data_IF_525928700247
#
_entry.id   IF_525928700247
#
_cell.length_a   1.000
_cell.length_b   1.000
_cell.length_c   1.000
_cell.angle_alpha   90.00
_cell.angle_beta   90.00
_cell.angle_gamma   90.00
#
_symmetry.space_group_name_H-M   'P 1'
#
loop_
_entity.id
_entity.type
_entity.pdbx_description
1 polymer ?
#
# COMPACT_ATOMS: atom_id res chain seq x y z
N UNK A 1 34.43 47.36 65.63
CA UNK A 1 32.87 46.50 65.34
C UNK A 1 32.31 46.43 63.80
N UNK A 2 31.40 45.78 63.60
CA UNK A 2 30.53 45.64 62.55
C UNK A 2 31.11 45.64 61.35
N UNK A 3 31.37 45.28 59.75
CA UNK A 3 30.51 43.73 59.07
C UNK A 3 29.88 44.88 57.90
N UNK A 4 30.15 44.30 57.23
CA UNK A 4 29.36 44.48 55.55
C UNK A 4 29.94 43.73 54.13
N UNK A 5 29.72 42.54 54.55
CA UNK A 5 30.29 41.72 52.86
C UNK A 5 28.68 41.04 52.35
N UNK A 6 28.83 41.57 50.94
CA UNK A 6 27.92 40.99 50.20
C UNK A 6 27.78 41.59 48.83
N UNK A 7 28.51 40.86 47.67
CA UNK A 7 28.07 39.76 47.22
C UNK A 7 28.81 39.28 45.58
N UNK A 8 29.38 38.19 45.65
CA UNK A 8 29.55 37.80 44.13
C UNK A 8 28.67 37.68 43.08
N UNK A 9 28.73 38.31 42.40
CA UNK A 9 28.01 37.60 41.52
C UNK A 9 27.77 36.23 40.40
N UNK A 10 26.93 35.81 40.82
CA UNK A 10 26.67 34.13 40.85
C UNK A 10 26.57 34.10 39.08
N UNK A 11 27.44 33.43 38.44
CA UNK A 11 26.93 33.36 36.50
C UNK A 11 25.95 32.99 36.42
N UNK A 12 25.41 33.93 35.05
CA UNK A 12 23.56 33.22 34.32
C UNK A 12 23.99 32.14 33.47
N UNK A 13 24.65 30.73 34.51
CA UNK A 13 24.69 29.39 33.36
C UNK A 13 23.00 28.94 33.43
N UNK A 14 22.06 29.18 34.14
CA UNK A 14 20.88 28.48 34.10
C UNK A 14 20.07 28.47 33.03
N UNK A 15 19.92 30.18 32.42
CA UNK A 15 19.38 30.55 31.65
C UNK A 15 19.10 29.41 29.91
N UNK A 16 20.51 29.43 29.31
CA UNK A 16 20.77 28.45 28.31
C UNK A 16 20.51 27.29 28.54
N UNK A 17 20.30 26.86 29.56
CA UNK A 17 20.55 24.69 30.04
C UNK A 17 18.49 25.13 29.98
N UNK A 18 17.96 25.74 30.47
CA UNK A 18 16.57 25.82 30.79
C UNK A 18 16.10 25.60 29.46
N UNK A 19 16.36 27.20 28.46
CA UNK A 19 15.79 26.73 26.86
C UNK A 19 16.11 26.09 26.06
N UNK A 20 17.49 24.90 25.91
CA UNK A 20 17.61 24.16 25.38
C UNK A 20 16.60 22.79 25.86
N UNK A 21 17.13 22.58 27.34
CA UNK A 21 16.27 21.56 27.51
C UNK A 21 14.55 21.53 26.96
N UNK A 22 13.85 22.65 27.54
CA UNK A 22 12.57 23.13 26.63
C UNK A 22 12.51 23.29 25.07
N UNK A 23 13.62 23.08 24.53
CA UNK A 23 13.55 23.18 23.18
C UNK A 23 13.49 21.99 22.68
N UNK A 24 14.35 21.00 23.61
CA UNK A 24 14.79 19.37 23.03
C UNK A 24 13.34 18.37 23.47
N UNK A 25 12.86 18.97 24.69
CA UNK A 25 11.73 18.15 25.11
C UNK A 25 10.39 18.67 24.11
N UNK A 26 10.28 19.56 23.69
CA UNK A 26 9.35 19.67 22.47
C UNK A 26 9.73 19.40 20.98
N UNK A 27 10.71 18.96 20.63
CA UNK A 27 11.44 18.50 19.92
C UNK A 27 10.83 16.76 20.11
N UNK A 28 11.16 16.09 20.90
CA UNK A 28 11.02 14.67 21.19
C UNK A 28 9.59 14.94 21.45
N UNK A 29 8.71 15.46 22.13
CA UNK A 29 7.18 15.94 21.53
C UNK A 29 7.11 15.54 20.02
N UNK A 30 6.72 16.75 19.24
CA UNK A 30 6.99 16.40 18.11
C UNK A 30 7.09 15.03 17.07
N UNK A 31 8.50 14.79 17.69
CA UNK A 31 8.76 13.62 16.90
C UNK A 31 8.19 12.18 17.61
N UNK A 32 7.27 11.94 18.75
CA UNK A 32 6.76 11.06 19.11
C UNK A 32 5.17 11.17 18.48
N UNK A 33 4.79 12.18 18.17
CA UNK A 33 3.33 12.57 17.83
C UNK A 33 3.85 12.24 15.79
N UNK A 34 4.48 11.53 15.21
CA UNK A 34 4.83 11.04 14.14
C UNK A 34 4.31 10.07 13.57
N UNK A 35 3.58 9.66 12.83
CA UNK A 35 2.88 8.58 12.44
C UNK A 35 3.52 8.24 10.57
N UNK A 36 3.85 6.94 10.88
CA UNK A 36 4.62 6.06 9.54
C UNK A 36 4.73 4.75 9.92
N UNK A 37 4.69 4.02 9.21
CA UNK A 37 5.32 2.59 8.65
C UNK A 37 6.27 1.89 9.72
N UNK A 38 7.54 3.17 10.19
CA UNK A 38 8.65 2.86 11.05
C UNK A 38 8.30 2.90 12.96
N UNK A 39 7.48 3.51 13.02
CA UNK A 39 5.85 3.39 13.97
C UNK A 39 4.91 2.47 14.55
N UNK A 40 4.39 1.93 13.29
CA UNK A 40 3.05 1.61 13.37
C UNK A 40 3.25 0.04 13.63
N UNK A 41 4.50 -0.62 14.61
CA UNK A 41 4.85 -2.08 14.58
C UNK A 41 4.20 -3.22 13.68
N UNK A 42 4.53 -2.38 12.12
CA UNK A 42 4.63 -3.41 10.79
C UNK A 42 5.37 -4.49 11.32
N UNK A 43 4.86 -5.46 12.17
CA UNK A 43 5.93 -6.74 12.75
C UNK A 43 5.79 -7.83 11.20
N UNK A 44 6.69 -8.07 9.83
CA UNK A 44 6.80 -8.62 9.27
C UNK A 44 6.15 -10.21 10.11
N UNK A 45 5.06 -11.20 9.56
CA UNK A 45 4.96 -12.38 9.57
C UNK A 45 6.35 -13.25 9.39
N UNK A 46 7.07 -12.79 8.58
CA UNK A 46 8.29 -13.58 7.84
C UNK A 46 9.33 -13.56 8.34
N UNK A 47 9.08 -14.17 9.64
CA UNK A 47 9.96 -14.68 10.89
C UNK A 47 10.67 -13.15 11.34
N UNK A 48 11.51 -13.42 12.28
CA UNK A 48 12.12 -12.63 13.68
C UNK A 48 14.02 -13.14 12.84
N UNK A 49 14.03 -14.60 12.44
CA UNK A 49 15.41 -14.65 12.28
C UNK A 49 16.37 -14.20 10.70
N UNK A 50 17.13 -13.10 10.57
CA UNK A 50 18.35 -12.67 9.39
C UNK A 50 18.16 -14.10 8.20
N UNK A 51 18.42 -15.20 8.32
CA UNK A 51 18.24 -16.96 7.70
C UNK A 51 17.20 -17.08 6.86
N UNK A 52 16.48 -16.07 7.43
CA UNK A 52 15.01 -16.37 6.05
C UNK A 52 15.13 -15.35 4.79
N UNK A 53 16.29 -15.08 4.60
CA UNK A 53 16.31 -13.94 3.78
C UNK A 53 15.44 -13.81 2.36
N UNK A 54 15.83 -15.17 2.05
CA UNK A 54 14.59 -15.79 0.66
C UNK A 54 13.67 -15.46 0.53
N UNK A 55 12.80 -15.10 2.17
CA UNK A 55 10.81 -14.59 1.84
C UNK A 55 11.36 -12.95 2.09
N UNK A 56 12.15 -12.82 2.76
CA UNK A 56 11.92 -11.01 2.64
C UNK A 56 12.44 -10.50 0.87
N UNK A 57 13.42 -11.25 0.45
CA UNK A 57 13.40 -11.72 -0.90
C UNK A 57 12.04 -11.47 -1.97
N UNK A 58 11.72 -12.35 -1.82
CA UNK A 58 10.92 -12.81 -2.66
C UNK A 58 9.39 -11.92 -2.43
N UNK A 59 9.34 -11.51 -0.80
CA UNK A 59 8.25 -10.25 -0.52
C UNK A 59 8.69 -8.98 -1.28
N UNK A 60 9.80 -8.74 -1.36
CA UNK A 60 10.12 -7.40 -2.07
C UNK A 60 10.11 -7.33 -3.50
N UNK A 61 10.00 -8.09 -3.91
CA UNK A 61 10.29 -8.30 -5.62
C UNK A 61 8.96 -8.50 -5.80
N UNK A 62 7.92 -9.05 -5.21
CA UNK A 62 6.59 -9.07 -4.84
C UNK A 62 5.81 -7.74 -5.22
N UNK A 63 6.07 -7.19 -3.72
CA UNK A 63 5.89 -5.79 -3.81
C UNK A 63 6.45 -5.07 -4.77
N UNK A 64 7.04 -5.49 -5.83
CA UNK A 64 7.89 -4.12 -6.82
C UNK A 64 7.12 -4.64 -8.24
N UNK A 65 6.67 -5.87 -8.32
CA UNK A 65 5.86 -6.40 -9.47
C UNK A 65 4.74 -5.89 -9.19
N UNK A 66 3.92 -5.58 -7.53
CA UNK A 66 2.85 -4.93 -7.71
C UNK A 66 2.75 -3.90 -7.89
N UNK A 67 3.96 -3.08 -7.80
CA UNK A 67 3.92 -1.55 -7.96
C UNK A 67 3.92 -1.12 -9.68
N UNK A 68 4.52 -1.98 -10.40
CA UNK A 68 4.09 -2.00 -12.35
C UNK A 68 2.66 -2.00 -12.00
N UNK A 69 1.63 -2.73 -11.78
CA UNK A 69 0.32 -2.64 -11.82
C UNK A 69 -0.74 -2.21 -10.66
N UNK A 70 -0.11 -1.08 -10.32
CA UNK A 70 -0.68 -0.27 -8.88
C UNK A 70 -1.95 0.29 -9.43
N UNK A 71 -2.97 -0.06 -9.15
CA UNK A 71 -4.29 0.46 -9.24
C UNK A 71 -4.31 1.99 -9.10
N UNK A 72 -3.95 2.68 -8.38
CA UNK A 72 -3.71 3.78 -7.89
C UNK A 72 -2.80 4.54 -7.56
N UNK A 73 -2.72 6.17 -7.58
CA UNK A 73 -1.69 6.70 -7.06
C UNK A 73 -1.29 6.20 -5.48
N UNK A 74 -2.73 6.10 -4.74
CA UNK A 74 -2.78 5.59 -3.24
C UNK A 74 -2.27 4.91 -3.35
N UNK A 75 -2.54 3.42 -3.93
CA UNK A 75 -1.44 2.46 -3.84
C UNK A 75 -0.10 2.14 -3.93
N UNK A 76 0.33 3.23 -4.90
CA UNK A 76 1.90 3.41 -4.94
C UNK A 76 2.80 4.07 -3.73
N UNK A 77 1.77 4.86 -3.18
CA UNK A 77 2.39 6.02 -2.01
C UNK A 77 2.73 4.63 -1.10
N UNK A 78 1.37 3.30 -0.90
CA UNK A 78 1.53 2.77 0.34
C UNK A 78 2.46 1.69 -0.11
N UNK A 79 2.78 1.62 -1.41
CA UNK A 79 3.84 0.36 -1.71
C UNK A 79 5.16 0.77 -1.63
N UNK A 80 5.09 2.09 -1.95
CA UNK A 80 6.93 2.46 -1.71
C UNK A 80 7.03 3.31 -0.54
N UNK A 81 5.89 3.05 0.71
CA UNK A 81 5.89 3.29 2.33
C UNK A 81 6.84 2.06 2.81
N UNK A 82 5.80 0.97 2.18
CA UNK A 82 6.34 -0.35 2.48
C UNK A 82 7.81 -0.86 2.05
N UNK A 83 8.07 -0.60 0.93
CA UNK A 83 9.04 -0.79 0.39
C UNK A 83 10.41 -0.12 1.07
N UNK A 84 10.40 0.96 1.18
CA UNK A 84 11.01 2.17 2.26
C UNK A 84 11.48 1.32 3.76
N UNK A 85 10.19 1.03 4.31
CA UNK A 85 10.37 0.21 5.28
C UNK A 85 10.83 -1.07 5.47
N UNK A 86 10.95 -1.96 4.58
CA UNK A 86 11.40 -3.30 4.82
C UNK A 86 13.05 -3.00 3.94
N UNK A 87 13.32 -2.10 3.17
CA UNK A 87 14.65 -1.98 2.79
C UNK A 87 15.24 -1.82 3.87
N UNK A 88 14.73 -0.58 4.75
CA UNK A 88 15.51 0.10 6.00
C UNK A 88 15.33 -1.29 7.14
N UNK A 89 14.67 -1.93 7.36
CA UNK A 89 14.55 -3.35 7.95
C UNK A 89 15.73 -4.31 8.05
N UNK A 90 16.00 -4.34 6.27
CA UNK A 90 17.27 -4.56 5.65
C UNK A 90 19.11 -4.17 6.01
N UNK A 91 18.77 -3.15 6.81
CA UNK A 91 20.01 -2.17 6.73
C UNK A 91 20.48 -1.28 5.36
N UNK A 92 19.65 -1.43 4.46
CA UNK A 92 19.60 -0.38 2.80
C UNK A 92 19.16 0.64 3.30
N UNK A 93 19.61 1.25 3.93
CA UNK A 93 18.91 2.67 3.95
C UNK A 93 18.97 3.64 2.53
N UNK A 94 19.88 3.46 1.61
CA UNK A 94 20.05 4.02 0.45
C UNK A 94 18.86 3.87 -0.43
N UNK A 95 18.45 2.70 -0.58
CA UNK A 95 17.54 2.08 -1.25
C UNK A 95 15.91 2.27 -0.32
N UNK A 96 15.67 2.35 0.68
CA UNK A 96 14.66 3.00 1.50
C UNK A 96 14.85 4.39 1.27
N UNK A 97 15.64 5.42 1.32
CA UNK A 97 15.72 6.68 0.89
C UNK A 97 14.84 6.99 -0.46
N UNK A 98 15.66 6.04 -1.45
CA UNK A 98 15.00 5.86 -2.87
C UNK A 98 13.34 5.81 -3.21
N UNK A 99 12.95 4.96 -2.66
CA UNK A 99 11.57 5.10 -2.32
C UNK A 99 10.79 5.86 -1.74
N UNK A 100 11.51 6.94 -0.82
CA UNK A 100 11.11 8.17 -0.72
C UNK A 100 10.93 9.06 -1.58
N UNK A 101 11.43 9.36 -2.15
CA UNK A 101 12.38 10.02 -2.77
C UNK A 101 11.12 9.55 -4.24
N UNK A 102 10.69 8.77 -4.64
CA UNK A 102 9.51 7.99 -5.47
C UNK A 102 7.91 8.37 -5.22
N UNK A 103 8.38 7.92 -3.93
CA UNK A 103 6.48 8.99 -3.10
C UNK A 103 6.58 10.21 -3.46
N UNK A 104 7.53 11.18 -2.94
CA UNK A 104 7.47 12.15 -3.14
C UNK A 104 7.29 12.40 -4.85
N UNK A 105 7.64 12.09 -5.78
CA UNK A 105 7.24 12.30 -7.04
C UNK A 105 5.65 11.93 -7.39
N UNK A 106 5.46 11.25 -7.02
CA UNK A 106 4.11 10.48 -6.66
C UNK A 106 2.95 11.87 -6.55
N UNK A 107 3.32 12.38 -5.42
CA UNK A 107 2.94 13.16 -4.78
C UNK A 107 3.00 14.70 -5.60
N UNK A 108 3.78 15.09 -6.28
CA UNK A 108 4.23 16.11 -6.95
C UNK A 108 3.81 16.03 -7.94
N UNK A 109 3.40 14.94 -8.35
CA UNK A 109 2.28 14.82 -9.76
C UNK A 109 0.77 14.71 -9.71
N UNK A 110 0.25 14.22 -8.74
CA UNK A 110 -0.91 14.28 -8.39
C UNK A 110 -1.87 15.52 -9.28
N UNK A 111 -1.36 16.40 -9.24
CA UNK A 111 -2.43 17.62 -10.19
C UNK A 111 -2.91 16.98 -11.67
N UNK A 112 -1.72 16.09 -11.88
CA UNK A 112 -1.75 15.61 -13.53
C UNK A 112 -2.15 14.01 -13.34
N UNK A 113 -2.55 14.00 -12.32
CA UNK A 113 -3.07 11.95 -12.09
C UNK A 113 -4.88 12.04 -12.82
N UNK A 114 -5.10 11.02 -13.25
CA UNK A 114 -6.67 11.18 -13.41
C UNK A 114 -7.54 10.87 -12.82
N UNK A 115 -8.95 10.63 -12.74
CA UNK A 115 -10.15 10.37 -11.88
C UNK A 115 -9.17 9.16 -10.75
N UNK A 116 -8.38 8.29 -10.96
CA UNK A 116 -8.25 6.82 -10.06
C UNK A 116 -7.65 7.59 -9.08
N UNK A 117 -6.70 9.21 -8.84
CA UNK A 117 -5.81 9.88 -8.19
C UNK A 117 -7.07 10.66 -6.83
N UNK A 118 -8.23 9.80 -7.11
CA UNK A 118 -9.20 10.74 -6.51
C UNK A 118 -9.19 10.78 -4.75
N UNK A 119 -8.73 9.22 -3.91
CA UNK A 119 -8.48 9.02 -2.55
C UNK A 119 -7.46 9.92 -2.29
N UNK A 120 -6.50 9.36 -2.77
CA UNK A 120 -4.92 9.91 -2.27
C UNK A 120 -5.04 11.83 -2.65
N UNK A 121 -6.15 12.56 -3.71
CA UNK A 121 -5.97 13.71 -3.70
C UNK A 121 -7.08 14.51 -1.90
N UNK A 122 -7.77 13.73 -2.14
CA UNK A 122 -8.10 14.32 -0.55
C UNK A 122 -7.43 13.58 0.61
N UNK A 123 -6.88 12.85 0.38
CA UNK A 123 -5.32 12.25 1.60
C UNK A 123 -4.28 12.67 1.05
N UNK A 124 -4.57 13.76 0.90
CA UNK A 124 -2.73 14.77 0.10
C UNK A 124 -1.86 15.09 1.72
N UNK A 125 -2.63 15.94 2.52
CA UNK A 125 -1.88 16.10 3.46
C UNK A 125 -0.89 14.99 4.49
N UNK A 126 -2.51 13.76 4.81
CA UNK A 126 -1.86 12.70 5.17
C UNK A 126 -0.69 11.97 4.84
N UNK A 127 -0.88 12.10 3.34
CA UNK A 127 0.55 11.06 2.80
C UNK A 127 1.61 11.92 3.01
N UNK A 128 1.55 13.66 2.94
CA UNK A 128 2.89 14.59 2.71
C UNK A 128 3.25 14.29 4.49
N UNK A 129 2.23 14.32 5.25
CA UNK A 129 2.62 13.53 6.88
C UNK A 129 3.26 12.31 6.92
N UNK A 130 2.75 11.33 6.26
CA UNK A 130 3.26 10.26 6.85
C UNK A 130 4.82 10.35 5.52
N UNK A 131 5.22 10.83 4.90
CA UNK A 131 6.32 10.91 3.89
C UNK A 131 7.15 11.51 4.62
N UNK A 132 6.94 12.66 5.36
CA UNK A 132 8.09 13.66 6.31
C UNK A 132 8.28 13.14 7.41
N UNK A 133 7.05 12.23 8.19
CA UNK A 133 7.63 11.32 9.42
C UNK A 133 8.74 10.12 8.99
N UNK A 134 8.36 9.57 7.31
CA UNK A 134 9.12 8.76 7.55
C UNK A 134 10.64 9.16 6.94
N UNK A 135 10.74 10.42 6.46
CA UNK A 135 12.30 10.92 6.22
C UNK A 135 12.85 11.32 7.63
N UNK A 136 11.97 11.96 8.59
CA UNK A 136 11.90 12.16 9.58
C UNK A 136 12.71 10.81 10.32
N UNK A 137 11.83 9.77 10.88
CA UNK A 137 12.19 8.31 10.88
C UNK A 137 13.65 7.96 10.57
N UNK A 138 14.20 7.52 9.61
CA UNK A 138 15.34 7.55 8.87
C UNK A 138 16.45 8.21 9.71
N UNK A 139 16.19 9.29 9.50
CA UNK A 139 16.84 10.36 8.94
C UNK A 139 18.13 10.10 10.79
N UNK A 140 16.70 10.28 11.80
CA UNK A 140 16.99 10.25 13.39
C UNK A 140 17.79 8.81 14.21
N UNK A 141 17.73 8.18 12.95
CA UNK A 141 19.60 6.75 13.37
C UNK A 141 20.18 7.40 13.43
N UNK A 142 21.01 8.36 12.68
CA UNK A 142 22.37 9.08 12.45
C UNK A 142 22.37 10.71 12.96
N UNK A 143 21.24 11.04 12.77
CA UNK A 143 21.41 12.91 13.14
C UNK A 143 20.55 13.00 14.62
N UNK A 144 20.89 14.01 15.49
CA UNK A 144 19.85 14.27 16.85
C UNK A 144 19.09 15.51 16.10
N UNK A 145 17.90 14.88 17.11
CA UNK A 145 16.31 16.03 17.00
C UNK A 145 17.09 17.38 16.63
N UNK A 146 17.80 17.78 17.32
CA UNK A 146 18.11 19.39 17.22
C UNK A 146 18.64 19.60 16.16
N UNK A 147 19.28 18.96 15.70
CA UNK A 147 19.74 19.19 14.07
C UNK A 147 18.59 19.14 13.07
N UNK A 148 17.12 18.29 13.12
CA UNK A 148 16.44 18.38 12.48
C UNK A 148 15.31 19.55 12.54
N UNK A 149 15.64 20.28 13.29
CA UNK A 149 14.50 21.18 13.72
C UNK A 149 13.59 21.58 12.47
N UNK A 150 14.28 22.02 11.86
CA UNK A 150 13.30 22.77 10.30
C UNK A 150 12.17 21.88 9.65
N UNK A 151 13.10 20.81 9.82
CA UNK A 151 12.23 19.34 8.93
C UNK A 151 11.37 19.36 9.79
N UNK A 152 11.16 18.64 11.28
CA UNK A 152 10.38 18.77 12.24
C UNK A 152 9.37 19.63 12.10
N UNK A 153 9.75 20.48 12.04
CA UNK A 153 7.85 21.35 12.15
C UNK A 153 7.79 22.03 11.24
N UNK A 154 8.52 21.71 9.99
CA UNK A 154 7.61 21.94 8.36
C UNK A 154 6.59 20.44 8.35
N UNK A 155 6.74 19.24 9.03
CA UNK A 155 5.77 18.54 8.93
C UNK A 155 4.31 18.71 9.86
N UNK A 156 3.39 18.80 9.41
CA UNK A 156 1.77 18.96 9.94
C UNK A 156 1.49 18.04 11.08
N UNK A 157 1.57 17.86 12.21
CA UNK A 157 0.89 17.54 13.61
C UNK A 157 -0.32 16.58 13.25
N UNK A 158 -0.18 15.37 13.62
CA UNK A 158 -1.55 14.20 13.32
C UNK A 158 -2.56 15.05 14.36
N UNK A 159 -2.41 15.92 14.81
CA UNK A 159 -3.48 16.55 15.95
C UNK A 159 -4.38 17.89 15.52
N UNK A 160 -3.24 18.30 14.28
CA UNK A 160 -3.93 19.76 13.64
C UNK A 160 -4.31 18.75 12.06
N UNK A 161 -4.26 17.18 11.93
CA UNK A 161 -5.18 16.95 10.46
C UNK A 161 -6.88 17.05 11.02
N UNK A 162 -7.22 17.44 10.02
CA UNK A 162 -8.69 17.04 10.04
C UNK A 162 -9.13 15.92 9.66
N UNK A 163 -10.54 15.80 10.04
CA UNK A 163 -11.22 14.04 10.27
C UNK A 163 -10.84 13.30 9.15
N UNK A 164 -10.83 14.04 8.18
CA UNK A 164 -10.58 13.10 6.52
C UNK A 164 -9.66 12.72 6.25
N UNK A 165 -8.53 13.98 6.67
CA UNK A 165 -7.16 13.28 6.58
C UNK A 165 -6.52 12.64 7.71
N UNK A 166 -7.73 12.58 8.84
CA UNK A 166 -6.91 11.48 9.99
C UNK A 166 -7.35 10.20 9.33
N UNK A 167 -8.59 10.25 8.66
CA UNK A 167 -9.26 8.94 8.06
C UNK A 167 -8.18 8.25 7.05
N UNK A 168 -7.57 8.99 6.10
CA UNK A 168 -6.65 8.40 5.33
C UNK A 168 -5.29 8.51 5.97
N UNK A 169 -4.91 8.39 7.01
CA UNK A 169 -3.79 8.23 7.89
C UNK A 169 -4.20 7.37 8.47
N UNK A 170 -5.13 6.76 8.73
CA UNK A 170 -5.83 5.26 9.21
C UNK A 170 -5.26 4.14 8.03
N UNK A 171 -6.38 4.72 6.94
CA UNK A 171 -6.31 4.30 5.72
C UNK A 171 -4.70 3.82 5.30
N UNK A 172 -3.65 4.40 5.28
CA UNK A 172 -2.19 4.48 4.90
C UNK A 172 -1.76 3.41 5.85
N UNK A 173 -2.32 3.57 7.00
CA UNK A 173 -1.83 2.33 8.21
C UNK A 173 -2.46 1.12 7.91
N UNK A 174 -3.58 1.18 7.30
CA UNK A 174 -4.37 -0.58 6.98
C UNK A 174 -4.09 -0.84 5.72
N UNK A 175 -3.78 0.00 4.51
CA UNK A 175 -3.11 -0.17 3.56
C UNK A 175 -1.59 -0.79 3.55
N UNK A 176 -0.90 -0.42 4.02
CA UNK A 176 0.52 -0.71 4.83
C UNK A 176 0.54 -1.86 5.17
N UNK A 177 -0.69 -2.42 6.48
CA UNK A 177 -0.67 -3.63 6.73
C UNK A 177 -1.25 -4.75 5.98
N UNK A 178 -2.43 -4.11 5.32
CA UNK A 178 -2.75 -5.49 4.01
C UNK A 178 -1.71 -5.84 3.00
N UNK A 179 -0.86 -4.37 2.74
CA UNK A 179 0.32 -5.42 1.46
C UNK A 179 1.46 -6.25 2.52
N UNK A 180 1.46 -6.02 3.74
CA UNK A 180 2.88 -6.52 4.31
C UNK A 180 2.78 -8.00 5.35
N UNK A 181 0.93 -8.65 4.94
CA UNK A 181 0.59 -9.15 5.52
C UNK A 181 0.91 -10.82 4.89
N UNK A 182 1.90 -11.32 5.55
CA UNK A 182 2.24 -12.43 4.79
C UNK A 182 2.08 -13.86 5.96
N UNK A 183 0.44 -14.34 5.46
CA UNK A 183 -0.21 -14.74 6.12
C UNK A 183 -0.08 -15.02 7.89
N UNK A 184 -1.69 -14.91 8.56
CA UNK A 184 -1.90 -15.07 10.19
C UNK A 184 -3.20 -14.44 10.67
N UNK A 185 -3.85 -14.81 11.34
CA UNK A 185 -5.09 -14.94 11.75
C UNK A 185 -4.76 -13.14 12.78
N UNK A 186 -3.68 -12.99 13.57
CA UNK A 186 -3.28 -12.50 14.25
C UNK A 186 -3.32 -10.60 13.45
N UNK A 187 -2.88 -10.65 12.60
CA UNK A 187 -2.47 -8.99 11.72
C UNK A 187 -3.71 -8.65 11.11
N UNK A 188 -4.68 -9.31 10.81
CA UNK A 188 -5.71 -9.23 10.46
C UNK A 188 -6.86 -8.15 11.90
N UNK A 189 -6.46 -8.30 12.65
CA UNK A 189 -7.42 -7.42 13.82
C UNK A 189 -6.81 -5.67 13.87
N UNK A 190 -5.09 -5.87 13.52
CA UNK A 190 -4.44 -4.76 13.31
C UNK A 190 -5.15 -3.56 11.92
N UNK A 191 -4.85 -4.39 11.04
CA UNK A 191 -5.06 -3.91 9.60
C UNK A 191 -7.33 -3.68 9.99
N UNK A 192 -7.64 -4.62 9.94
CA UNK A 192 -9.40 -4.08 10.45
C UNK A 192 -9.58 -3.36 11.49
N UNK A 193 -8.82 -3.03 12.36
CA UNK A 193 -8.37 -2.14 13.62
C UNK A 193 -8.58 -1.02 13.15
N UNK A 194 -7.73 -0.57 12.06
CA UNK A 194 -7.54 0.79 11.43
C UNK A 194 -8.00 1.12 10.61
N UNK A 195 -8.86 0.41 10.06
CA UNK A 195 -9.68 0.12 8.55
C UNK A 195 -11.09 1.04 9.29
N UNK A 196 -11.72 0.39 10.42
CA UNK A 196 -12.45 1.00 11.53
C UNK A 196 -12.36 2.28 12.19
N UNK A 197 -11.29 2.98 12.25
CA UNK A 197 -10.77 4.22 13.13
C UNK A 197 -11.17 5.13 11.42
N UNK A 198 -10.96 4.91 10.45
CA UNK A 198 -10.76 5.15 9.05
C UNK A 198 -12.42 5.58 8.53
N UNK A 199 -12.96 4.62 8.15
CA UNK A 199 -14.32 4.54 8.53
C UNK A 199 -15.59 5.04 9.77
N UNK A 200 -14.78 4.90 10.78
CA UNK A 200 -15.60 5.81 11.61
C UNK A 200 -15.57 7.79 11.35
N UNK A 201 -14.42 7.81 10.60
CA UNK A 201 -14.18 9.09 10.65
C UNK A 201 -14.95 9.37 9.00
N UNK A 202 -14.63 8.38 8.22
CA UNK A 202 -15.08 8.76 6.91
C UNK A 202 -15.73 7.29 6.24
N UNK A 203 -17.11 7.13 6.56
CA UNK A 203 -17.81 5.82 6.40
C UNK A 203 -18.36 5.61 4.61
N UNK A 204 -18.55 6.86 4.03
CA UNK A 204 -19.18 6.45 2.63
C UNK A 204 -17.40 5.85 1.58
N UNK A 205 -16.11 5.91 2.04
CA UNK A 205 -15.20 5.66 1.34
C UNK A 205 -14.84 3.94 1.23
N UNK A 206 -15.09 3.87 0.43
CA UNK A 206 -14.93 2.44 -0.67
C UNK A 206 -13.79 1.19 -0.13
N UNK A 207 -12.52 2.40 0.02
CA UNK A 207 -11.21 1.74 0.73
C UNK A 207 -10.97 1.22 1.50
N UNK A 208 -11.38 1.88 2.67
CA UNK A 208 -11.97 1.39 4.15
C UNK A 208 -12.75 0.19 4.17
N UNK A 209 -13.99 0.18 3.59
CA UNK A 209 -15.13 -1.02 3.90
C UNK A 209 -13.96 -2.00 2.85
N UNK A 210 -13.60 -2.14 1.72
CA UNK A 210 -12.73 -3.28 1.39
C UNK A 210 -11.65 -3.79 2.21
N UNK A 211 -10.56 -2.61 3.08
CA UNK A 211 -9.73 -3.45 3.84
C UNK A 211 -10.53 -4.25 4.90
N UNK A 212 -11.93 -3.89 5.52
CA UNK A 212 -12.76 -4.96 5.96
C UNK A 212 -13.42 -5.97 5.38
N UNK A 213 -13.15 -6.05 4.46
CA UNK A 213 -14.15 -7.16 3.70
C UNK A 213 -15.64 -7.13 3.60
N UNK A 214 -15.76 -5.96 3.63
CA UNK A 214 -16.77 -5.51 3.40
C UNK A 214 -17.14 -4.88 2.39
N UNK A 215 -18.34 -5.47 1.66
CA UNK A 215 -19.19 -4.32 0.24
C UNK A 215 -19.37 -3.53 0.27
N UNK A 216 -18.38 -2.71 -0.25
CA UNK A 216 -19.40 -1.11 -0.55
C UNK A 216 -20.85 -1.20 -1.08
N UNK A 217 -21.61 -0.99 -0.50
CA UNK A 217 -23.39 -0.63 -0.51
C UNK A 217 -23.19 -0.23 -2.48
N UNK A 218 -23.58 -1.60 -2.99
CA UNK A 218 -23.76 -1.09 -4.79
C UNK A 218 -24.83 0.32 -4.66
N UNK A 219 -25.22 0.94 -3.59
CA UNK A 219 -26.20 2.38 -3.98
C UNK A 219 -25.01 3.88 -3.49
N UNK A 220 -24.57 2.70 -2.54
CA UNK A 220 -23.36 4.10 -1.67
C UNK A 220 -22.26 4.04 -2.82
N UNK A 221 -21.89 3.04 -3.59
CA UNK A 221 -20.82 3.06 -4.45
C UNK A 221 -21.56 3.27 -5.46
N UNK A 222 -22.79 4.84 -5.82
CA UNK A 222 -23.20 5.50 -6.70
C UNK A 222 -22.18 5.48 -7.91
N UNK A 223 -22.87 4.71 -8.62
CA UNK A 223 -22.01 4.32 -10.13
C UNK A 223 -22.52 5.61 -11.16
N UNK A 224 -22.14 6.56 -10.03
CA UNK A 224 -22.03 8.33 -11.42
C UNK A 224 -21.00 8.78 -10.00
N UNK A 225 -19.88 9.48 -10.51
CA UNK A 225 -19.41 10.17 -9.70
C UNK A 225 -17.71 9.99 -9.57
N UNK A 226 -16.68 10.88 -9.02
CA UNK A 226 -15.48 10.79 -8.86
C UNK A 226 -14.97 10.00 -7.32
N UNK A 227 -16.13 8.86 -7.13
CA UNK A 227 -15.60 8.20 -5.32
C UNK A 227 -15.34 6.60 -5.89
N UNK A 228 -15.51 6.29 -7.30
CA UNK A 228 -14.98 4.69 -7.63
C UNK A 228 -13.52 4.94 -7.85
N UNK A 229 -12.70 3.98 -7.03
CA UNK A 229 -11.31 3.48 -7.25
C UNK A 229 -11.12 2.72 -8.35
N UNK A 230 -10.17 2.35 -9.03
CA UNK A 230 -10.06 1.19 -10.45
C UNK A 230 -9.99 0.27 -9.43
N UNK A 231 -9.42 -0.39 -7.98
CA UNK A 231 -9.41 -1.37 -6.92
C UNK A 231 -11.14 -1.59 -6.84
N UNK A 232 -11.92 -0.54 -6.38
CA UNK A 232 -13.10 -0.62 -5.87
C UNK A 232 -13.85 -1.00 -7.00
N UNK A 233 -13.68 -0.90 -7.75
CA UNK A 233 -14.63 -1.29 -9.44
C UNK A 233 -14.38 -2.52 -9.34
N UNK A 234 -12.86 -2.89 -9.93
CA UNK A 234 -12.76 -4.77 -9.97
C UNK A 234 -12.84 -5.58 -8.91
N UNK A 235 -12.61 -5.09 -7.91
CA UNK A 235 -13.28 -5.76 -6.23
C UNK A 235 -14.73 -6.37 -6.05
N UNK A 236 -15.46 -5.29 -6.83
CA UNK A 236 -16.81 -5.18 -6.90
C UNK A 236 -17.61 -6.27 -7.80
N UNK A 237 -16.72 -5.63 -8.76
CA UNK A 237 -17.03 -7.06 -10.06
C UNK A 237 -16.62 -8.94 -9.89
N UNK A 238 -15.68 -8.79 -9.15
CA UNK A 238 -15.09 -9.92 -9.02
C UNK A 238 -15.79 -10.72 -7.71
N UNK A 239 -16.56 -10.08 -6.74
CA UNK A 239 -17.52 -10.11 -5.90
C UNK A 239 -18.43 -10.50 -6.57
N UNK A 240 -19.33 -10.14 -7.59
CA UNK A 240 -19.87 -10.30 -8.25
C UNK A 240 -20.11 -11.82 -9.47
N UNK A 241 -18.85 -12.35 -9.82
CA UNK A 241 -18.29 -13.06 -10.58
C UNK A 241 -18.65 -14.19 -9.03
N UNK A 242 -17.75 -14.17 -8.00
CA UNK A 242 -17.94 -14.91 -6.68
C UNK A 242 -19.37 -15.27 -6.57
N UNK A 243 -20.65 -14.33 -6.69
CA UNK A 243 -22.20 -14.83 -6.25
C UNK A 243 -22.99 -15.13 -7.45
N UNK A 244 -22.29 -15.69 -8.65
CA UNK A 244 -22.98 -16.00 -10.20
C UNK A 244 -23.71 -14.65 -10.63
N UNK A 245 -23.28 -13.38 -10.53
CA UNK A 245 -23.66 -12.15 -10.95
C UNK A 245 -23.43 -11.76 -12.06
N UNK A 246 -23.12 -13.07 -13.69
CA UNK A 246 -21.82 -12.77 -14.21
C UNK A 246 -22.24 -11.70 -15.12
N UNK A 247 -23.68 -11.06 -15.35
CA UNK A 247 -24.28 -9.73 -16.34
C UNK A 247 -23.85 -8.85 -15.44
N UNK A 248 -23.55 -8.37 -14.24
CA UNK A 248 -23.59 -7.04 -13.44
C UNK A 248 -22.02 -6.79 -13.82
N UNK A 249 -20.87 -8.20 -12.78
CA UNK A 249 -19.68 -8.31 -13.76
C UNK A 249 -19.48 -7.87 -14.37
N UNK A 250 -19.65 -8.01 -15.86
CA UNK A 250 -18.95 -7.94 -16.83
C UNK A 250 -19.56 -6.55 -17.42
N UNK A 251 -21.09 -5.84 -17.24
CA UNK A 251 -21.37 -3.93 -16.75
C UNK A 251 -19.94 -3.40 -16.46
N UNK A 252 -19.69 -3.81 -14.71
CA UNK A 252 -18.75 -3.05 -13.94
C UNK A 252 -17.43 -3.14 -14.68
N UNK A 253 -16.84 -4.26 -15.72
CA UNK A 253 -15.46 -4.41 -15.82
C UNK A 253 -15.33 -3.66 -17.68
N UNK A 254 -16.64 -3.41 -18.06
CA UNK A 254 -16.73 -2.69 -19.25
C UNK A 254 -16.58 -1.68 -18.75
N UNK A 255 -17.18 -1.50 -17.87
CA UNK A 255 -16.84 0.39 -17.45
C UNK A 255 -16.15 0.88 -16.95
N UNK A 256 -15.32 0.27 -16.12
CA UNK A 256 -14.02 -0.24 -15.74
C UNK A 256 -12.74 0.35 -16.98
N UNK A 257 -12.79 -0.80 -17.58
CA UNK A 257 -12.07 -0.51 -19.16
C UNK A 257 -12.47 0.83 -19.68
N UNK A 258 -13.28 1.52 -19.76
CA UNK A 258 -13.55 2.35 -20.69
C UNK A 258 -13.71 3.82 -19.54
N UNK A 259 -13.10 3.59 -18.76
CA UNK A 259 -12.86 4.27 -17.53
C UNK A 259 -11.95 4.88 -17.32
N UNK A 260 -10.96 3.93 -17.42
CA UNK A 260 -9.02 3.42 -17.39
C UNK A 260 -8.36 2.42 -18.00
N UNK A 261 -8.87 2.92 -19.39
CA UNK A 261 -7.91 1.94 -20.58
C UNK A 261 -6.96 1.81 -20.16
N UNK A 262 -5.89 2.63 -19.54
CA UNK A 262 -4.72 3.02 -19.39
C UNK A 262 -3.83 2.10 -18.31
N UNK A 263 -4.88 1.77 -17.06
CA UNK A 263 -4.58 1.62 -16.10
C UNK A 263 -4.31 -0.21 -16.19
N UNK A 264 -3.17 -0.94 -15.62
CA UNK A 264 -2.47 -1.83 -15.84
C UNK A 264 -3.04 -2.72 -14.88
N UNK A 265 -3.55 -2.56 -13.71
CA UNK A 265 -4.24 -3.48 -12.88
C UNK A 265 -6.14 -3.63 -13.71
N UNK A 266 -6.72 -2.79 -13.56
CA UNK A 266 -8.17 -2.83 -14.19
C UNK A 266 -7.65 -4.09 -15.46
N UNK A 267 -6.82 -3.49 -16.33
CA UNK A 267 -6.26 -4.80 -17.59
C UNK A 267 -6.12 -6.09 -17.46
N UNK A 268 -4.93 -6.28 -16.25
CA UNK A 268 -4.71 -7.60 -15.75
C UNK A 268 -5.99 -8.09 -14.99
N UNK A 269 -7.00 -7.80 -14.40
CA UNK A 269 -7.92 -8.15 -13.54
C UNK A 269 -9.42 -8.73 -14.65
N UNK A 270 -9.10 -7.74 -15.23
CA UNK A 270 -10.34 -8.03 -16.66
C UNK A 270 -10.26 -9.36 -17.34
N UNK A 271 -8.67 -8.97 -18.08
CA UNK A 271 -8.22 -10.68 -18.38
C UNK A 271 -8.06 -11.62 -17.89
N UNK A 272 -7.93 -11.76 -16.58
CA UNK A 272 -8.13 -12.69 -15.70
C UNK A 272 -9.19 -12.98 -15.35
N UNK A 273 -10.40 -12.12 -15.04
CA UNK A 273 -11.90 -12.73 -14.60
C UNK A 273 -12.55 -13.19 -16.33
N UNK A 274 -12.16 -12.60 -16.87
CA UNK A 274 -12.62 -12.98 -18.27
C UNK A 274 -12.06 -14.37 -19.05
N UNK A 275 -10.90 -14.78 -18.33
CA UNK A 275 -10.42 -16.12 -18.94
C UNK A 275 -10.96 -16.93 -18.03
N UNK A 276 -11.81 -16.50 -17.03
CA UNK A 276 -12.47 -17.56 -15.95
C UNK A 276 -13.59 -17.61 -15.78
N UNK A 277 -14.42 -16.83 -16.80
CA UNK A 277 -15.96 -17.39 -16.63
C UNK A 277 -16.09 -18.43 -17.55
N UNK A 278 -16.57 -19.64 -16.70
CA UNK A 278 -17.38 -21.06 -17.05
C UNK A 278 -18.39 -20.64 -18.36
N UNK A 279 -18.06 -21.04 -19.92
CA UNK A 279 -19.43 -20.98 -20.53
C UNK A 279 -19.74 -19.96 -21.74
N UNK A 280 -18.92 -19.09 -21.84
CA UNK A 280 -19.23 -17.83 -23.08
C UNK A 280 -17.85 -17.72 -23.65
N UNK A 281 -17.77 -18.66 -24.94
CA UNK A 281 -16.97 -18.29 -25.97
C UNK A 281 -16.59 -17.15 -26.38
N UNK A 282 -18.03 -15.85 -25.93
CA UNK A 282 -17.65 -14.30 -26.62
C UNK A 282 -16.66 -13.57 -25.23
N UNK A 283 -16.11 -14.22 -24.36
CA UNK A 283 -15.25 -13.81 -23.45
C UNK A 283 -13.84 -13.86 -23.76
N UNK A 284 -13.53 -14.98 -24.37
CA UNK A 284 -12.08 -14.87 -25.07
C UNK A 284 -11.45 -13.76 -25.66
N UNK A 285 -11.84 -13.25 -26.71
CA UNK A 285 -11.65 -12.08 -27.01
C UNK A 285 -11.11 -10.87 -26.37
N UNK A 286 -12.29 -10.64 -25.47
CA UNK A 286 -11.60 -10.25 -24.45
C UNK A 286 -10.94 -9.86 -23.82
N UNK A 287 -10.57 -11.09 -23.16
CA UNK A 287 -9.80 -11.79 -22.34
C UNK A 287 -8.17 -11.71 -22.96
N UNK A 288 -8.05 -11.64 -24.29
CA UNK A 288 -6.99 -11.59 -25.05
C UNK A 288 -6.61 -10.07 -25.33
N UNK A 289 -7.33 -9.07 -25.42
CA UNK A 289 -7.41 -7.74 -25.70
C UNK A 289 -6.85 -6.95 -24.36
N UNK A 290 -7.34 -7.67 -23.09
CA UNK A 290 -6.78 -7.03 -21.96
C UNK A 290 -5.77 -7.72 -21.68
N UNK A 291 -5.74 -8.60 -21.65
CA UNK A 291 -3.90 -9.24 -21.75
C UNK A 291 -2.73 -8.95 -22.19
N UNK A 292 -3.11 -8.29 -23.55
CA UNK A 292 -2.08 -7.57 -24.05
C UNK A 292 -2.19 -6.50 -24.12
N UNK A 293 -2.81 -5.97 -23.65
CA UNK A 293 -2.84 -4.39 -23.53
C UNK A 293 -2.13 -4.17 -21.86
N UNK A 294 -2.48 -5.29 -20.90
CA UNK A 294 -1.64 -5.15 -19.90
C UNK A 294 0.03 -5.39 -20.07
N UNK A 295 0.32 -6.45 -21.12
CA UNK A 295 2.00 -6.99 -21.24
C UNK A 295 2.57 -5.32 -22.16
N UNK A 296 1.40 -4.92 -22.93
CA UNK A 296 2.10 -3.37 -23.52
C UNK A 296 2.86 -2.62 -22.47
N UNK A 297 1.09 -2.23 -20.89
CA UNK A 297 1.88 -1.08 -20.45
C UNK A 297 3.03 -1.83 -18.80
N UNK A 298 2.70 -2.87 -19.10
CA UNK A 298 3.47 -3.89 -17.70
C UNK A 298 4.92 -4.86 -18.35
N UNK A 299 5.79 -4.78 -19.48
CA UNK A 299 6.21 -5.71 -20.28
C UNK A 299 6.91 -6.27 -19.07
N UNK A 300 7.82 -5.63 -17.73
CA UNK A 300 8.78 -6.40 -17.37
C UNK A 300 7.60 -7.03 -15.69
N UNK A 301 6.78 -7.24 -15.54
CA UNK A 301 5.88 -7.88 -14.44
C UNK A 301 5.52 -9.15 -14.52
N UNK A 302 5.77 -9.91 -13.90
CA UNK A 302 5.81 -11.24 -13.98
C UNK A 302 4.29 -11.68 -13.44
N UNK A 303 3.75 -11.17 -13.04
CA UNK A 303 2.05 -11.65 -12.67
C UNK A 303 1.35 -10.73 -13.53
N UNK A 304 1.81 -10.27 -14.98
CA UNK A 304 0.77 -10.01 -15.96
C UNK A 304 1.73 -11.23 -17.19
N UNK A 305 2.79 -11.52 -17.16
CA UNK A 305 3.34 -12.88 -17.47
C UNK A 305 2.05 -13.73 -17.40
N UNK A 306 1.99 -14.54 -16.39
CA UNK A 306 1.46 -15.22 -15.98
C UNK A 306 -0.15 -15.05 -16.15
N UNK A 307 -0.68 -14.19 -15.83
CA UNK A 307 -2.13 -13.83 -16.39
C UNK A 307 -1.96 -14.40 -17.77
N UNK A 308 -1.03 -13.46 -18.63
CA UNK A 308 -1.34 -14.19 -19.88
C UNK A 308 -1.28 -15.47 -20.39
N UNK A 309 -0.38 -16.09 -19.84
CA UNK A 309 -0.03 -17.70 -19.99
C UNK A 309 -1.80 -18.17 -19.64
N UNK A 310 -2.60 -17.70 -18.24
CA UNK A 310 -3.66 -18.10 -18.48
C UNK A 310 -4.62 -17.99 -19.22
N UNK A 311 -4.60 -16.97 -20.03
CA UNK A 311 -5.45 -16.53 -21.86
C UNK A 311 -4.86 -17.41 -22.82
N UNK A 312 -3.72 -17.00 -22.55
CA UNK A 312 -3.10 -17.90 -23.92
C UNK A 312 -1.94 -18.94 -23.24
N UNK A 313 -2.10 -20.11 -23.08
CA UNK A 313 -1.23 -21.33 -23.03
C UNK A 313 -0.23 -21.09 -24.36
N UNK A 314 0.88 -21.54 -24.54
CA UNK A 314 1.87 -21.65 -25.57
C UNK A 314 2.69 -20.23 -25.42
N UNK A 315 1.75 -19.06 -24.84
CA UNK A 315 2.82 -17.53 -24.32
C UNK A 315 4.17 -18.44 -23.66
N UNK A 316 5.13 -17.98 -23.93
CA UNK A 316 6.20 -17.88 -23.48
C UNK A 316 7.20 -16.20 -23.34
N UNK A 317 7.73 -16.57 -22.51
CA UNK A 317 8.57 -15.18 -22.01
C UNK A 317 9.27 -15.64 -20.90
N UNK A 318 10.71 -14.82 -21.18
CA UNK A 318 11.71 -15.00 -19.82
C UNK A 318 11.38 -14.63 -18.43
N UNK A 319 10.17 -13.54 -18.34
CA UNK A 319 9.50 -13.02 -17.30
C UNK A 319 9.20 -14.28 -15.97
N UNK A 320 8.06 -14.98 -17.47
CA UNK A 320 7.93 -15.95 -16.70
C UNK A 320 8.85 -16.80 -15.66
N UNK A 321 9.99 -17.08 -15.74
CA UNK A 321 11.27 -17.66 -14.96
C UNK A 321 11.31 -16.73 -13.85
N UNK A 322 10.43 -15.94 -13.81
CA UNK A 322 11.17 -15.13 -12.44
C UNK A 322 9.72 -15.03 -11.55
N UNK A 323 8.70 -16.06 -11.77
CA UNK A 323 7.34 -16.02 -10.99
C UNK A 323 8.01 -17.07 -10.56
N UNK A 324 8.32 -18.10 -10.14
CA UNK A 324 8.96 -18.98 -8.41
C UNK A 324 9.96 -18.09 -7.89
N UNK A 325 10.67 -17.25 -8.31
CA UNK A 325 11.08 -16.04 -7.12
C UNK A 325 10.80 -14.70 -6.86
N UNK A 326 9.70 -14.55 -7.21
CA UNK A 326 8.36 -13.58 -7.15
C UNK A 326 7.08 -14.25 -6.01
N UNK A 327 6.71 -14.98 -6.78
CA UNK A 327 5.47 -15.70 -5.88
C UNK A 327 5.48 -17.13 -5.32
N UNK A 328 7.13 -18.00 -5.12
CA UNK A 328 7.24 -18.89 -4.67
C UNK A 328 6.75 -20.33 -5.03
N UNK A 329 6.19 -20.22 -6.32
CA UNK A 329 5.23 -21.21 -7.19
C UNK A 329 5.71 -21.01 -8.58
N UNK A 330 6.07 -21.93 -8.94
CA UNK A 330 5.95 -22.19 -10.56
C UNK A 330 5.38 -21.51 -11.59
N UNK A 331 5.30 -21.45 -12.76
CA UNK A 331 4.28 -20.78 -13.65
C UNK A 331 2.70 -21.34 -13.67
N UNK A 332 3.00 -22.80 -13.71
CA UNK A 332 1.84 -23.92 -14.42
C UNK A 332 1.28 -23.92 -12.53
N UNK A 333 2.13 -23.70 -11.16
CA UNK A 333 0.79 -23.65 -10.38
C UNK A 333 0.27 -22.81 -9.99
N UNK A 334 0.82 -21.47 -10.11
CA UNK A 334 0.24 -19.88 -10.04
C UNK A 334 -1.07 -19.52 -11.30
N UNK A 335 -0.55 -20.38 -11.94
CA UNK A 335 -2.29 -20.50 -13.14
C UNK A 335 -3.14 -21.60 -12.71
N UNK A 336 -2.66 -22.75 -12.24
CA UNK A 336 -3.80 -23.43 -11.97
C UNK A 336 -4.44 -22.83 -10.58
N UNK A 337 -3.80 -21.86 -9.75
CA UNK A 337 -4.37 -21.39 -8.71
C UNK A 337 -5.28 -20.22 -9.10
N UNK A 338 -5.56 -19.21 -10.21
CA UNK A 338 -6.09 -18.60 -10.67
C UNK A 338 -7.16 -19.27 -11.94
N UNK A 339 -6.96 -20.36 -11.91
CA UNK A 339 -8.15 -20.97 -12.74
C UNK A 339 -9.15 -21.84 -11.49
N UNK A 340 -8.51 -21.71 -10.13
CA UNK A 340 -9.69 -22.25 -9.13
C UNK A 340 -10.59 -21.17 -8.36
N UNK A 341 -10.23 -19.96 -8.45
CA UNK A 341 -10.92 -18.90 -7.93
C UNK A 341 -11.24 -18.14 -8.87
N UNK A 342 -12.10 -16.80 -8.79
CA UNK A 342 -12.12 -15.50 -8.94
C UNK A 342 -11.15 -14.69 -7.79
N UNK A 343 -11.26 -14.86 -6.57
CA UNK A 343 -10.36 -14.35 -5.81
C UNK A 343 -9.17 -14.67 -5.92
N UNK A 344 -8.65 -15.32 -6.92
CA UNK A 344 -6.95 -16.14 -6.58
C UNK A 344 -6.25 -15.04 -7.07
N UNK A 345 -6.54 -14.37 -7.93
CA UNK A 345 -5.34 -13.12 -8.30
C UNK A 345 -5.52 -12.02 -6.79
N UNK A 346 -5.99 -11.53 -6.63
CA UNK A 346 -5.96 -11.24 -5.32
C UNK A 346 -5.45 -11.43 -4.21
N UNK A 347 -5.30 -12.91 -4.24
CA UNK A 347 -4.80 -13.65 -3.12
C UNK A 347 -3.44 -13.45 -3.32
N UNK A 348 -2.67 -13.56 -4.56
CA UNK A 348 -1.66 -13.74 -5.04
C UNK A 348 -0.95 -12.62 -5.05
N UNK A 349 -1.43 -11.12 -5.23
CA UNK A 349 -0.93 -9.88 -4.84
C UNK A 349 -0.97 -9.62 -3.94
N UNK A 350 -1.92 -10.04 -2.73
CA UNK A 350 -1.43 -9.83 -1.18
C UNK A 350 -0.98 -10.85 -0.76
N UNK A 351 -0.80 -11.72 -0.98
CA UNK A 351 0.51 -12.74 -0.70
C UNK A 351 -0.13 -13.63 0.43
N UNK A 352 -1.56 -13.65 0.42
CA UNK A 352 -1.96 -14.78 1.36
C UNK A 352 -2.44 -16.42 0.95
N UNK A 353 -1.10 -16.43 -0.13
CA UNK A 353 -1.26 -17.98 -0.61
C UNK A 353 -0.53 -18.64 -0.01
N UNK A 354 -1.72 -19.52 0.71
CA UNK A 354 -1.94 -20.97 1.42
C UNK A 354 -0.62 -21.90 0.94
N UNK A 355 0.55 -21.99 2.08
CA UNK A 355 1.08 -22.96 1.97
C UNK A 355 0.45 -23.42 3.49
N UNK A 356 -0.71 -23.77 3.12
CA UNK A 356 -1.53 -25.19 3.79
C UNK A 356 -1.11 -26.24 2.89
N UNK A 357 -0.63 -27.04 3.75
CA UNK A 357 -0.55 -28.67 3.87
C UNK A 357 -2.27 -28.45 3.88
N UNK A 358 -3.01 -28.63 2.92
CA UNK A 358 -4.69 -29.52 3.69
C UNK A 358 -4.38 -30.64 4.76
N UNK A 359 -4.94 -30.13 6.13
CA UNK A 359 -5.05 -31.33 6.77
C UNK A 359 -6.27 -31.60 6.52
N UNK A 360 -6.31 -32.47 5.81
CA UNK A 360 -7.77 -33.57 5.73
C UNK A 360 -8.43 -33.73 6.99
N UNK A 361 -9.56 -32.95 6.76
CA UNK A 361 -10.67 -33.50 8.04
C UNK A 361 -10.97 -34.59 7.53
#
# INVERSE_FOLDING_TARGET
MASGAAGAGLPLVGACSARAVGDRAFLEQIYKELESPFVWGLLPSLGTHRSDSSRWDSHIRRLMDILMVADSPWTQVVIHLNLSWLFYKRGDSRTSRSHLAELDVVLGTLQWAGSEAGLLRRGEEAARHVLGAAWAHLAHVTTPLAQMRDELLDITPVRKLGPDQRAALYGLQASCVYFLCVQGEKMGKKMVSAAKKASGLQPDEAEWLLLMGKRPDAAAACLDGDAMTPHAAVYTATRHVYCGEGLAARVLLRRALDLWPGNVYVQLNAAYLYAGWPRAEPARPAAERCSIEALRLAPNCALVHAVRRLVRPEHNSPCLGRVSKVYGMSVDEIVNKMRGSCFALEGIMCGFISGHKEKKV
#
